data_IF_742092265570
#
_entry.id   IF_742092265570
#
_cell.length_a   1.000
_cell.length_b   1.000
_cell.length_c   1.000
_cell.angle_alpha   90.00
_cell.angle_beta   90.00
_cell.angle_gamma   90.00
#
_symmetry.space_group_name_H-M   'P 1'
#
loop_
_entity.id
_entity.type
_entity.pdbx_description
1 polymer ?
#
# COMPACT_ATOMS: atom_id res chain seq x y z
N UNK A 1 -7.58 -15.05 -9.52
CA UNK A 1 -8.76 -14.64 -9.82
C UNK A 1 -7.94 -13.37 -10.40
N UNK A 2 -8.51 -12.68 -11.74
CA UNK A 2 -8.39 -11.22 -12.00
C UNK A 2 -8.64 -10.01 -11.09
N UNK A 3 -8.16 -9.42 -10.24
CA UNK A 3 -8.31 -8.35 -9.26
C UNK A 3 -8.13 -6.54 -9.90
N UNK A 4 -8.37 -6.04 -9.42
CA UNK A 4 -7.95 -4.51 -10.14
C UNK A 4 -7.42 -3.72 -8.85
N UNK A 5 -6.73 -2.95 -8.72
CA UNK A 5 -5.56 -1.98 -8.28
C UNK A 5 -6.82 -1.65 -7.01
N UNK A 6 -7.69 -0.51 -7.58
CA UNK A 6 -9.06 -0.24 -6.69
C UNK A 6 -9.43 -1.17 -5.68
N UNK A 7 -9.86 -2.18 -5.99
CA UNK A 7 -10.46 -3.39 -4.66
C UNK A 7 -9.63 -3.39 -4.24
N UNK A 8 -8.32 -3.73 -4.27
CA UNK A 8 -7.00 -4.06 -3.41
C UNK A 8 -6.94 -2.56 -2.82
N UNK A 9 -6.90 -1.77 -2.98
CA UNK A 9 -6.86 -0.33 -2.00
C UNK A 9 -8.10 -0.20 -1.46
N UNK A 10 -9.61 -0.40 -1.59
CA UNK A 10 -10.27 -0.64 -0.79
C UNK A 10 -10.19 -1.16 0.10
N UNK A 11 -9.64 -2.82 -0.07
CA UNK A 11 -9.67 -3.94 0.34
C UNK A 11 -8.42 -3.64 2.04
N UNK A 12 -7.72 -2.84 1.42
CA UNK A 12 -6.19 -2.06 2.28
C UNK A 12 -6.64 -1.42 3.47
N UNK A 13 -8.36 -1.20 3.91
CA UNK A 13 -8.70 -0.28 4.81
C UNK A 13 -8.85 -1.61 5.87
N UNK A 14 -8.72 -2.69 5.52
CA UNK A 14 -9.09 -3.70 7.03
C UNK A 14 -7.49 -3.83 7.35
N UNK A 15 -6.60 -3.32 6.81
CA UNK A 15 -5.06 -3.21 7.64
C UNK A 15 -5.04 -2.00 8.50
N UNK A 16 -5.83 -1.20 9.05
CA UNK A 16 -5.79 -0.44 9.81
C UNK A 16 -5.03 0.59 9.47
N UNK A 17 -3.78 0.80 10.65
CA UNK A 17 -2.69 2.33 10.68
C UNK A 17 -1.24 1.44 9.87
N UNK A 18 -1.54 2.31 8.17
CA UNK A 18 -0.29 1.92 8.16
C UNK A 18 0.86 2.89 8.19
N UNK A 19 1.93 3.11 7.98
CA UNK A 19 3.36 3.05 7.01
C UNK A 19 3.15 4.00 5.53
N UNK A 20 2.88 4.69 5.27
CA UNK A 20 2.87 4.79 3.92
C UNK A 20 4.06 5.61 3.29
N UNK A 21 4.67 5.14 3.04
CA UNK A 21 6.27 5.72 2.25
C UNK A 21 6.50 5.96 0.84
N UNK A 22 6.63 7.03 0.91
CA UNK A 22 6.82 7.16 -0.66
C UNK A 22 8.55 7.65 -1.06
N UNK A 23 9.16 7.32 -1.66
CA UNK A 23 10.90 7.48 -2.28
C UNK A 23 10.81 8.03 -3.66
N UNK A 24 11.50 9.42 -3.51
CA UNK A 24 11.85 10.07 -4.48
C UNK A 24 13.33 9.70 -4.59
N UNK A 25 13.83 10.25 -5.27
CA UNK A 25 15.37 10.07 -5.91
C UNK A 25 16.88 10.34 -4.97
N UNK A 26 16.02 11.19 -3.70
CA UNK A 26 16.72 12.05 -2.69
C UNK A 26 16.28 11.97 -1.82
N UNK A 27 14.57 11.79 -1.39
CA UNK A 27 14.33 11.92 -0.42
C UNK A 27 13.45 10.69 0.26
N UNK A 28 13.31 10.46 1.15
CA UNK A 28 12.13 9.52 1.87
C UNK A 28 10.69 10.15 2.78
N UNK A 29 9.27 10.08 2.41
CA UNK A 29 8.45 10.96 3.05
C UNK A 29 7.56 9.37 3.68
N UNK A 30 7.47 9.60 5.24
CA UNK A 30 6.63 8.48 5.52
C UNK A 30 5.83 8.89 6.53
N UNK A 31 4.10 8.93 6.06
CA UNK A 31 3.44 9.18 6.68
C UNK A 31 2.01 8.40 7.79
N UNK A 32 1.81 8.28 8.57
CA UNK A 32 1.50 7.39 9.61
C UNK A 32 -0.10 7.46 8.91
N UNK A 33 -0.72 6.94 8.76
CA UNK A 33 -2.95 6.92 8.77
C UNK A 33 -2.92 5.46 8.35
N UNK A 34 -4.78 5.25 7.89
CA UNK A 34 -5.37 4.53 7.47
C UNK A 34 -5.53 4.53 5.81
N UNK A 35 -5.43 3.82 5.29
CA UNK A 35 -5.87 3.70 3.98
C UNK A 35 -7.23 3.51 3.76
N UNK A 36 -8.43 4.86 4.04
CA UNK A 36 -9.44 4.99 4.01
C UNK A 36 -10.21 6.05 3.78
N UNK A 37 -11.69 6.09 3.14
CA UNK A 37 -11.94 7.13 2.58
C UNK A 37 -11.63 7.63 1.28
N UNK A 38 -10.95 6.48 0.71
CA UNK A 38 -9.98 6.98 -0.64
C UNK A 38 -11.26 6.86 -2.03
N UNK A 39 -10.86 8.39 -2.78
CA UNK A 39 -11.88 8.97 -3.88
C UNK A 39 -10.94 8.73 -4.90
N UNK A 40 -11.41 8.54 -6.20
CA UNK A 40 -10.97 8.07 -7.66
C UNK A 40 -10.83 9.18 -8.60
N UNK A 41 -10.17 9.64 -9.38
CA UNK A 41 -10.24 10.65 -10.35
C UNK A 41 -9.62 9.99 -11.50
N UNK A 42 -10.27 10.53 -12.47
CA UNK A 42 -9.17 10.64 -13.91
C UNK A 42 -8.72 12.12 -14.05
N UNK A 43 -7.58 12.19 -14.80
CA UNK A 43 -6.69 12.80 -14.56
C UNK A 43 -6.18 12.96 -16.04
N UNK A 44 -5.64 14.36 -16.88
CA UNK A 44 -4.89 13.89 -18.54
C UNK A 44 -3.39 12.87 -18.13
N UNK A 45 -3.05 13.04 -16.85
CA UNK A 45 -1.93 11.84 -16.79
C UNK A 45 -2.09 10.31 -16.01
N UNK A 46 -3.31 10.17 -15.58
CA UNK A 46 -3.59 8.82 -15.22
C UNK A 46 -4.56 9.02 -14.31
N UNK A 47 -5.53 7.90 -13.55
CA UNK A 47 -5.79 6.95 -12.78
C UNK A 47 -5.52 7.33 -11.60
N UNK A 48 -5.95 8.19 -10.90
CA UNK A 48 -5.71 8.58 -9.49
C UNK A 48 -6.68 7.58 -8.36
N UNK A 49 -5.70 7.09 -7.36
CA UNK A 49 -6.35 7.26 -5.98
C UNK A 49 -5.81 7.77 -5.25
N UNK A 50 -6.69 8.81 -4.70
CA UNK A 50 -6.48 10.09 -3.61
C UNK A 50 -6.83 9.46 -2.34
N UNK A 51 -6.48 10.70 -1.08
CA UNK A 51 -7.12 10.82 0.11
C UNK A 51 -6.12 11.69 0.72
N UNK A 52 -7.43 12.54 1.86
CA UNK A 52 -7.35 13.55 2.42
C UNK A 52 -7.43 13.32 3.92
N UNK A 53 -6.35 14.08 4.83
CA UNK A 53 -5.98 14.03 6.07
C UNK A 53 -5.92 15.13 6.32
N UNK A 54 -6.35 15.56 7.60
CA UNK A 54 -5.44 16.47 8.68
C UNK A 54 -3.90 16.98 8.33
N UNK A 55 -3.01 15.56 8.58
CA UNK A 55 -1.70 15.39 8.39
C UNK A 55 -1.11 15.56 7.26
N UNK A 56 -1.66 14.86 6.10
CA UNK A 56 -1.50 14.48 4.40
C UNK A 56 -2.61 14.23 3.58
N UNK A 57 -1.92 14.63 2.73
CA UNK A 57 -2.84 14.26 1.46
C UNK A 57 -1.68 13.16 0.54
N UNK A 58 -2.54 12.46 0.07
CA UNK A 58 -2.08 11.13 -0.78
C UNK A 58 -2.47 10.89 -2.03
N UNK A 59 -1.42 10.68 -3.18
CA UNK A 59 -2.18 10.62 -3.86
C UNK A 59 -1.44 9.75 -5.04
N UNK A 60 -2.18 8.53 -5.40
CA UNK A 60 -1.24 7.16 -6.63
C UNK A 60 -1.61 7.42 -7.74
N UNK A 61 -0.48 7.65 -8.67
CA UNK A 61 -1.11 6.82 -9.93
C UNK A 61 -0.92 5.74 -10.30
N UNK A 62 -2.75 5.10 -10.62
CA UNK A 62 -2.67 3.66 -10.53
C UNK A 62 -2.37 2.92 -11.74
N UNK A 63 -2.61 3.68 -13.22
CA UNK A 63 -1.56 3.31 -14.03
C UNK A 63 -0.27 3.00 -14.47
N UNK A 64 0.48 3.74 -13.46
CA UNK A 64 1.85 3.48 -13.45
C UNK A 64 2.73 2.48 -12.56
N UNK A 65 1.29 1.45 -11.70
CA UNK A 65 1.91 0.14 -10.92
C UNK A 65 1.50 -0.66 -12.01
N UNK A 66 2.47 -1.25 -11.96
CA UNK A 66 2.68 -2.67 -12.63
C UNK A 66 2.54 -4.31 -12.01
N UNK A 67 2.78 -4.27 -10.40
CA UNK A 67 2.94 -4.88 -9.44
C UNK A 67 2.49 -4.79 -8.20
N UNK A 68 2.29 -5.77 -7.15
CA UNK A 68 2.21 -5.40 -6.17
C UNK A 68 2.58 -6.68 -5.40
N UNK A 69 3.37 -6.49 -4.65
CA UNK A 69 4.38 -7.10 -3.86
C UNK A 69 4.14 -7.05 -2.18
N UNK A 70 3.61 -8.06 -1.74
CA UNK A 70 3.37 -9.09 -0.30
C UNK A 70 5.17 -9.12 0.23
N UNK A 71 5.74 -8.53 1.60
CA UNK A 71 6.97 -8.62 1.81
C UNK A 71 6.81 -8.86 3.44
N UNK A 72 7.66 -9.88 4.08
CA UNK A 72 8.25 -9.88 5.57
C UNK A 72 9.85 -9.64 5.19
N UNK A 73 10.11 -8.49 6.48
CA UNK A 73 11.40 -7.84 6.87
C UNK A 73 11.84 -7.84 8.12
N UNK A 74 13.45 -8.12 8.66
CA UNK A 74 13.53 -7.66 9.94
C UNK A 74 13.46 -6.34 9.99
N UNK A 75 13.33 -5.22 10.93
CA UNK A 75 13.46 -4.40 11.47
C UNK A 75 14.91 -3.89 11.26
N UNK A 76 15.36 -2.99 11.42
CA UNK A 76 17.22 -2.75 11.26
C UNK A 76 17.06 -2.55 13.04
N UNK A 77 16.17 -1.74 13.16
CA UNK A 77 16.09 -1.93 15.18
C UNK A 77 15.25 -2.23 15.67
N UNK A 78 15.40 -3.29 16.66
CA UNK A 78 14.45 -4.09 17.56
C UNK A 78 13.88 -5.25 17.26
N UNK A 79 14.91 -6.05 16.44
CA UNK A 79 14.95 -7.36 15.93
C UNK A 79 13.19 -8.02 16.00
N UNK A 80 12.66 -7.06 15.02
CA UNK A 80 10.84 -7.70 14.89
C UNK A 80 10.58 -7.80 13.41
N UNK A 81 9.44 -8.42 13.13
CA UNK A 81 9.01 -8.67 11.77
C UNK A 81 8.42 -7.69 10.98
N UNK A 82 8.39 -6.70 10.31
CA UNK A 82 7.66 -6.20 9.71
C UNK A 82 6.91 -6.34 8.60
N UNK A 83 5.80 -5.78 7.99
CA UNK A 83 4.57 -6.88 7.05
C UNK A 83 4.52 -5.67 5.68
N UNK A 84 5.42 -5.92 4.95
CA UNK A 84 4.89 -4.76 3.66
C UNK A 84 4.01 -4.69 2.69
N UNK A 85 3.51 -4.14 1.86
CA UNK A 85 2.69 -4.02 0.52
C UNK A 85 3.54 -2.69 -0.21
N UNK A 86 4.21 -4.00 -1.50
CA UNK A 86 5.14 -3.34 -2.30
C UNK A 86 3.95 -2.79 -3.45
N UNK A 87 3.98 -1.34 -4.15
CA UNK A 87 3.23 -1.26 -5.40
C UNK A 87 4.45 -0.46 -6.64
N UNK A 88 4.66 -1.50 -7.35
CA UNK A 88 6.03 -1.65 -8.20
C UNK A 88 5.34 -1.28 -9.61
N UNK A 89 6.71 0.06 -9.83
CA UNK A 89 6.45 0.41 -11.00
C UNK A 89 6.56 -0.47 -12.32
N UNK A 90 6.71 0.06 -13.31
CA UNK A 90 7.31 -0.72 -15.18
C UNK A 90 8.96 -0.66 -14.32
N UNK A 91 9.26 0.12 -14.23
CA UNK A 91 11.03 -0.33 -13.54
C UNK A 91 11.03 -1.63 -12.52
N UNK A 92 10.12 -1.93 -11.93
CA UNK A 92 10.12 -2.82 -10.77
C UNK A 92 10.56 -2.19 -9.60
N UNK A 93 10.75 -1.15 -9.57
CA UNK A 93 10.79 -0.32 -8.36
C UNK A 93 9.71 0.64 -7.29
N UNK A 94 9.79 -0.01 -6.19
CA UNK A 94 8.81 0.77 -5.13
C UNK A 94 8.63 2.67 -5.68
N UNK A 95 6.92 2.51 -6.49
CA UNK A 95 6.26 3.53 -6.25
C UNK A 95 5.53 4.25 -4.79
N UNK A 96 4.71 2.88 -3.99
CA UNK A 96 4.70 3.11 -2.89
C UNK A 96 5.05 1.84 -1.90
N UNK A 97 5.25 2.18 -0.80
CA UNK A 97 5.47 0.85 0.24
C UNK A 97 4.47 1.47 1.19
N UNK A 98 3.22 0.12 1.70
CA UNK A 98 3.15 0.16 2.91
C UNK A 98 3.19 -0.50 3.61
N UNK A 99 3.25 -0.29 5.11
CA UNK A 99 4.05 -0.77 6.11
C UNK A 99 2.86 -1.16 7.15
N UNK A 100 2.53 -2.32 7.96
CA UNK A 100 1.77 -2.54 8.84
C UNK A 100 2.64 -1.19 10.12
N UNK A 101 1.57 -0.47 10.60
CA UNK A 101 2.51 0.83 11.58
C UNK A 101 2.17 -0.04 13.06
N UNK A 102 3.61 -0.56 13.41
CA UNK A 102 3.53 -0.87 14.79
C UNK A 102 3.44 0.24 15.94
N UNK A 103 2.97 0.10 16.86
CA UNK A 103 3.33 0.78 18.35
C UNK A 103 4.78 0.47 18.93
N UNK A 104 4.47 -0.11 20.03
CA UNK A 104 5.62 -0.48 20.48
C UNK A 104 6.18 -1.07 19.33
N UNK A 105 7.95 -1.86 19.43
CA UNK A 105 8.51 -2.66 18.36
C UNK A 105 8.08 -3.86 18.54
N UNK A 106 7.65 -4.62 17.12
CA UNK A 106 6.68 -5.86 16.82
C UNK A 106 5.61 -5.80 17.41
N UNK A 107 5.08 -4.73 17.70
CA UNK A 107 3.35 -4.64 18.26
C UNK A 107 2.36 -4.12 17.71
N UNK A 108 1.85 -5.00 16.89
CA UNK A 108 0.52 -4.61 16.19
C UNK A 108 -0.65 -4.54 16.37
N UNK A 109 -1.77 -4.04 15.89
CA UNK A 109 -3.25 -3.84 16.42
C UNK A 109 -3.51 -5.17 16.19
N UNK A 110 -4.79 -5.59 16.81
CA UNK A 110 -4.99 -6.53 17.02
C UNK A 110 -6.02 -6.89 15.67
N UNK A 111 -5.65 -8.05 15.17
CA UNK A 111 -6.21 -8.50 14.00
C UNK A 111 -5.52 -7.98 12.60
N UNK A 112 -3.99 -7.16 12.94
CA UNK A 112 -4.14 -6.40 12.10
C UNK A 112 -2.72 -7.53 11.05
N UNK A 113 -2.23 -8.41 11.85
CA UNK A 113 -1.12 -9.31 10.57
C UNK A 113 -2.09 -10.37 9.90
N UNK A 114 -3.19 -10.72 10.80
CA UNK A 114 -3.79 -11.83 10.40
C UNK A 114 -4.77 -11.07 8.88
N UNK A 115 -5.32 -9.42 9.25
CA UNK A 115 -5.61 -9.23 7.78
C UNK A 115 -4.85 -8.69 7.03
N UNK A 116 -3.60 -8.67 6.91
CA UNK A 116 -2.34 -8.72 6.01
C UNK A 116 -1.94 -10.14 5.17
N UNK A 117 -2.39 -11.14 6.27
CA UNK A 117 -2.20 -12.33 5.81
C UNK A 117 -3.35 -12.96 5.04
N UNK A 118 -4.64 -12.50 5.16
CA UNK A 118 -5.72 -12.76 4.60
C UNK A 118 -5.64 -12.38 2.83
N UNK A 119 -5.02 -11.03 3.19
CA UNK A 119 -5.07 -10.04 1.76
C UNK A 119 -3.89 -10.74 1.20
N UNK A 120 -2.72 -11.13 1.41
CA UNK A 120 -1.94 -11.94 0.78
C UNK A 120 -2.19 -13.23 0.33
N UNK A 121 -3.17 -14.35 1.16
CA UNK A 121 -3.59 -15.16 0.87
C UNK A 121 -4.54 -15.08 -0.90
N UNK A 122 -5.60 -14.00 -0.58
CA UNK A 122 -6.58 -14.11 -1.24
C UNK A 122 -6.51 -13.13 -3.11
N UNK A 123 -5.29 -12.37 -2.87
CA UNK A 123 -4.35 -11.53 -4.26
C UNK A 123 -3.20 -12.58 -4.41
N UNK A 124 -2.21 -13.05 -3.27
CA UNK A 124 -1.26 -13.44 -3.77
C UNK A 124 -0.08 -12.90 -3.39
N UNK A 125 1.29 -13.37 -3.05
CA UNK A 125 2.41 -12.72 -2.53
C UNK A 125 3.01 -12.23 -3.54
N UNK A 126 2.47 -12.26 -4.75
CA UNK A 126 2.80 -11.07 -5.95
C UNK A 126 1.67 -11.45 -7.06
N UNK A 127 1.23 -10.25 -7.33
CA UNK A 127 0.18 -10.04 -8.44
C UNK A 127 0.33 -8.93 -9.43
N UNK A 128 -0.13 -9.04 -10.32
CA UNK A 128 -0.43 -7.81 -11.13
C UNK A 128 -2.17 -7.46 -11.75
N UNK A 129 -2.36 -6.04 -10.97
CA UNK A 129 -3.29 -5.75 -10.94
C UNK A 129 -4.34 -5.72 -12.75
N UNK A 130 -5.49 -6.11 -12.68
CA UNK A 130 -6.13 -5.80 -13.97
C UNK A 130 -6.35 -4.66 -14.59
N UNK A 131 -6.04 -4.02 -15.78
CA UNK A 131 -6.52 -3.30 -16.51
C UNK A 131 -7.69 -2.80 -16.51
N UNK A 132 -7.96 -1.41 -16.07
CA UNK A 132 -9.38 -1.20 -16.25
C UNK A 132 -9.34 0.43 -17.18
N UNK A 133 -10.88 0.25 -18.25
CA UNK A 133 -10.46 0.96 -19.00
C UNK A 133 -11.13 2.32 -18.43
N UNK A 134 -12.21 2.63 -17.79
CA UNK A 134 -12.81 3.06 -17.05
C UNK A 134 -13.20 3.15 -15.38
N UNK A 135 -12.77 4.40 -14.06
CA UNK A 135 -13.04 4.37 -13.09
C UNK A 135 -13.96 4.27 -12.65
#
# INVERSE_FOLDING_TARGET
MSATLKEFLEACESLSTLRLIVTSSAAVLEARGKLEKIFYAELPKGKYANMHTEGFEFHLNMDEIQQVKFETGEAKRGNFTTYAIRFLDKEGKPALSAFLQWGKPGEYEPGQVEAWQALREQYGEVWEPAFVESL
#
